data_IF_467594853789
#
_entry.id   IF_467594853789
#
_cell.length_a   1.000
_cell.length_b   1.000
_cell.length_c   1.000
_cell.angle_alpha   90.00
_cell.angle_beta   90.00
_cell.angle_gamma   90.00
#
_symmetry.space_group_name_H-M   'P 1'
#
loop_
_entity.id
_entity.type
_entity.pdbx_description
1 polymer ?
#
# COMPACT_ATOMS: atom_id res chain seq x y z
N UNK A 1 17.91 36.81 -5.78
CA UNK A 1 16.48 35.99 -5.95
C UNK A 1 15.71 36.42 -7.48
N UNK A 2 15.91 37.68 -8.00
CA UNK A 2 15.39 37.60 -9.20
C UNK A 2 13.91 37.90 -9.62
N UNK A 3 13.37 38.11 -8.27
CA UNK A 3 12.19 38.08 -8.25
C UNK A 3 11.75 39.76 -8.67
N UNK A 4 12.62 40.96 -8.84
CA UNK A 4 12.37 41.77 -9.38
C UNK A 4 13.78 42.61 -10.38
N UNK A 5 13.26 43.66 -11.05
CA UNK A 5 14.36 43.87 -12.09
C UNK A 5 14.04 45.61 -11.92
N UNK A 6 15.30 46.18 -12.13
CA UNK A 6 15.35 47.72 -11.86
C UNK A 6 15.22 48.25 -12.95
N UNK A 7 14.01 48.98 -13.65
CA UNK A 7 13.97 49.61 -15.05
C UNK A 7 14.31 50.93 -15.33
N UNK A 8 14.45 51.81 -14.22
CA UNK A 8 15.67 53.09 -13.86
C UNK A 8 15.55 53.54 -12.41
N UNK A 9 17.11 54.09 -12.52
CA UNK A 9 17.31 53.94 -11.03
C UNK A 9 16.21 54.38 -10.14
N UNK A 10 16.53 53.73 -8.84
CA UNK A 10 15.53 54.18 -8.62
C UNK A 10 13.99 53.17 -7.97
N UNK A 11 13.57 52.93 -9.44
CA UNK A 11 12.45 52.77 -10.20
C UNK A 11 12.11 50.88 -10.39
N UNK A 12 12.09 49.69 -9.90
CA UNK A 12 11.27 48.61 -9.33
C UNK A 12 10.53 48.12 -9.74
N UNK A 13 10.43 47.03 -10.94
CA UNK A 13 9.35 46.50 -11.26
C UNK A 13 9.44 44.65 -10.46
N UNK A 14 8.25 44.68 -9.58
CA UNK A 14 8.19 43.05 -9.31
C UNK A 14 7.53 41.85 -10.35
N UNK A 15 8.49 41.04 -10.59
CA UNK A 15 8.16 40.35 -11.29
C UNK A 15 6.48 39.72 -11.35
N UNK A 16 5.80 39.22 -12.15
CA UNK A 16 4.24 38.54 -12.03
C UNK A 16 4.71 37.22 -10.93
N UNK A 17 5.68 36.55 -11.35
CA UNK A 17 5.47 35.70 -10.34
C UNK A 17 6.56 35.60 -9.14
N UNK A 18 6.68 37.03 -8.52
CA UNK A 18 7.34 36.92 -7.51
C UNK A 18 6.70 36.15 -6.16
N UNK A 19 5.21 36.66 -5.98
CA UNK A 19 4.24 36.19 -5.09
C UNK A 19 4.27 35.22 -5.25
N UNK A 20 3.70 34.12 -6.51
CA UNK A 20 3.85 32.74 -6.09
C UNK A 20 4.97 32.31 -5.83
N UNK A 21 6.33 32.45 -6.37
CA UNK A 21 7.48 31.93 -5.45
C UNK A 21 7.63 32.57 -4.31
N UNK A 22 7.62 33.45 -3.36
CA UNK A 22 7.82 33.81 -2.35
C UNK A 22 6.84 32.91 -1.72
N UNK A 23 5.90 32.69 -1.69
CA UNK A 23 4.79 31.68 -1.07
C UNK A 23 4.51 30.34 -1.19
N UNK A 24 5.40 29.97 -2.09
CA UNK A 24 5.87 28.17 -2.23
C UNK A 24 7.53 27.97 -1.54
N UNK A 25 8.05 29.43 -1.30
CA UNK A 25 9.12 29.45 -0.88
C UNK A 25 8.70 29.33 1.12
N UNK A 26 7.70 29.86 1.24
CA UNK A 26 7.41 30.39 2.69
C UNK A 26 6.92 28.56 3.16
N UNK A 27 6.14 28.02 2.23
CA UNK A 27 5.40 27.24 2.81
C UNK A 27 6.44 25.73 2.60
N UNK A 28 7.49 25.88 1.84
CA UNK A 28 8.39 24.64 1.72
C UNK A 28 8.92 24.78 3.17
N UNK A 29 9.37 26.28 4.03
CA UNK A 29 9.93 26.72 4.95
C UNK A 29 9.21 26.00 6.72
N UNK A 30 7.49 26.21 6.07
CA UNK A 30 7.04 25.62 7.03
C UNK A 30 6.58 23.99 7.58
N UNK A 31 6.90 23.50 6.04
CA UNK A 31 7.12 22.18 5.82
C UNK A 31 8.20 21.55 6.64
N UNK A 32 9.44 22.14 6.20
CA UNK A 32 10.85 21.81 7.23
C UNK A 32 10.96 22.16 8.17
N UNK A 33 10.30 22.82 8.89
CA UNK A 33 10.04 23.17 10.41
C UNK A 33 9.31 22.39 10.90
N UNK A 34 8.40 21.64 10.42
CA UNK A 34 7.32 20.59 10.77
C UNK A 34 8.03 19.24 10.97
N UNK A 35 8.81 18.54 9.68
CA UNK A 35 9.47 17.87 9.67
C UNK A 35 10.76 18.01 11.11
N UNK A 36 11.38 19.00 10.51
CA UNK A 36 12.72 19.32 11.69
C UNK A 36 11.95 18.74 13.48
N UNK A 37 10.66 19.23 14.05
CA UNK A 37 9.84 18.95 15.19
C UNK A 37 9.67 17.62 15.14
N UNK A 38 9.13 17.17 14.17
CA UNK A 38 8.63 15.74 14.30
C UNK A 38 9.75 14.66 14.56
N UNK A 39 10.88 14.53 13.59
CA UNK A 39 12.26 14.12 14.10
C UNK A 39 12.85 14.03 15.15
N UNK A 40 12.47 14.95 16.18
CA UNK A 40 12.62 15.30 17.91
C UNK A 40 14.43 15.33 17.75
N UNK A 41 14.99 15.53 17.08
CA UNK A 41 16.45 16.11 16.98
C UNK A 41 17.48 14.98 16.10
N UNK A 42 16.49 13.95 15.65
CA UNK A 42 17.10 13.07 14.73
C UNK A 42 17.95 13.90 13.83
N UNK A 43 19.47 13.70 13.01
CA UNK A 43 19.43 14.32 12.06
C UNK A 43 19.19 13.23 10.75
N UNK A 44 18.28 13.76 10.08
CA UNK A 44 18.21 12.90 8.49
C UNK A 44 17.82 14.19 7.74
N UNK A 45 18.35 13.63 6.26
CA UNK A 45 18.19 14.42 5.58
C UNK A 45 16.64 14.87 4.65
N UNK A 46 16.02 15.97 4.78
CA UNK A 46 14.58 16.28 4.68
C UNK A 46 14.76 16.30 2.82
N UNK A 47 13.36 15.52 2.70
CA UNK A 47 12.57 15.48 1.34
C UNK A 47 11.27 15.75 1.61
N UNK A 48 10.79 16.86 0.60
CA UNK A 48 9.55 16.56 0.18
C UNK A 48 8.71 15.52 -0.89
N UNK A 49 8.20 14.31 -1.09
CA UNK A 49 7.78 13.57 -1.27
C UNK A 49 6.93 14.13 -2.58
N UNK A 50 7.45 13.86 -4.06
CA UNK A 50 6.88 14.79 -4.82
C UNK A 50 5.56 14.04 -5.23
N UNK A 51 4.20 15.24 -5.76
CA UNK A 51 3.01 14.63 -6.26
C UNK A 51 3.57 14.00 -7.64
N UNK A 52 2.82 12.63 -7.40
CA UNK A 52 3.33 11.91 -9.22
C UNK A 52 4.86 11.77 -8.91
N UNK A 53 5.22 11.37 -8.38
CA UNK A 53 6.75 10.57 -8.06
C UNK A 53 6.86 9.45 -8.81
N UNK A 54 7.63 9.21 -10.16
CA UNK A 54 7.59 8.20 -11.20
C UNK A 54 7.89 6.83 -10.06
N UNK A 55 6.65 5.99 -10.00
CA UNK A 55 7.29 4.82 -9.40
C UNK A 55 7.76 4.87 -8.22
N UNK A 56 8.61 5.76 -7.31
CA UNK A 56 9.20 5.65 -6.67
C UNK A 56 8.25 5.22 -5.66
N UNK A 57 8.53 4.28 -4.56
CA UNK A 57 8.33 3.77 -3.61
C UNK A 57 9.08 3.83 -2.50
N UNK A 58 8.37 4.87 -1.01
CA UNK A 58 9.61 4.91 0.08
C UNK A 58 8.58 3.82 0.91
N UNK A 59 9.60 2.95 1.38
CA UNK A 59 8.88 2.65 3.36
C UNK A 59 9.49 2.84 3.69
N UNK A 60 8.47 3.64 5.34
CA UNK A 60 9.12 3.90 6.22
C UNK A 60 8.06 4.18 7.44
N UNK A 61 8.90 4.44 8.28
CA UNK A 61 7.95 4.51 9.49
C UNK A 61 7.47 5.79 9.99
N UNK A 62 5.85 5.81 10.01
CA UNK A 62 5.13 6.96 10.59
C UNK A 62 5.80 7.90 12.06
N UNK A 63 6.68 9.09 11.68
CA UNK A 63 7.27 9.71 12.65
C UNK A 63 6.34 11.33 13.10
N UNK A 64 5.38 11.16 12.06
CA UNK A 64 4.35 12.62 12.64
C UNK A 64 3.04 12.44 11.48
N UNK A 65 1.75 12.91 11.91
CA UNK A 65 0.81 13.58 11.10
C UNK A 65 0.41 14.80 11.56
N UNK A 66 -0.43 15.27 10.56
CA UNK A 66 -1.24 16.50 10.81
C UNK A 66 -1.97 17.09 9.76
N UNK A 67 -2.78 18.04 9.61
CA UNK A 67 -3.21 18.79 8.72
C UNK A 67 -2.30 20.03 8.23
N UNK A 68 -2.19 20.22 6.87
CA UNK A 68 -1.70 21.30 5.94
C UNK A 68 -2.77 22.20 5.83
N UNK A 69 -3.77 21.73 5.71
CA UNK A 69 -4.94 22.90 5.26
C UNK A 69 -6.51 22.24 6.16
N UNK A 70 -6.66 22.86 6.49
CA UNK A 70 -8.21 22.68 8.09
C UNK A 70 -9.46 23.01 6.65
N UNK A 71 -9.31 23.88 6.09
CA UNK A 71 -10.27 24.03 5.00
C UNK A 71 -11.01 23.39 4.27
N UNK A 72 -9.85 22.51 3.41
CA UNK A 72 -9.64 21.51 2.62
C UNK A 72 -9.65 19.86 3.03
N UNK A 73 -9.39 20.02 4.51
CA UNK A 73 -9.09 18.59 5.20
C UNK A 73 -7.86 17.51 4.69
N UNK A 74 -6.63 18.24 4.35
CA UNK A 74 -5.43 18.24 3.44
C UNK A 74 -4.48 17.91 4.53
N UNK A 75 -4.69 16.47 4.54
CA UNK A 75 -3.54 15.71 5.63
C UNK A 75 -2.39 15.63 5.05
N UNK A 76 -1.46 15.76 6.04
CA UNK A 76 -0.20 14.75 6.03
C UNK A 76 0.62 14.10 6.92
N UNK A 77 1.60 13.15 6.04
CA UNK A 77 2.71 12.41 7.20
C UNK A 77 4.12 12.69 6.79
N UNK A 78 4.95 12.45 7.97
CA UNK A 78 5.74 12.82 7.86
C UNK A 78 6.61 11.32 8.53
N UNK A 79 7.47 10.59 7.38
CA UNK A 79 7.92 9.27 6.91
C UNK A 79 9.45 9.47 6.97
N UNK A 80 9.86 8.91 8.62
CA UNK A 80 11.28 8.36 8.54
C UNK A 80 11.60 6.97 7.40
N UNK A 81 12.31 7.35 6.33
CA UNK A 81 12.20 6.26 5.68
C UNK A 81 13.47 5.54 5.55
N UNK A 82 12.85 3.58 5.19
CA UNK A 82 14.15 3.10 5.10
C UNK A 82 15.69 3.42 4.43
N UNK A 83 15.00 4.21 3.82
CA UNK A 83 16.55 4.82 2.70
C UNK A 83 17.04 6.36 3.62
N UNK A 84 17.06 6.72 4.72
CA UNK A 84 17.63 7.30 6.19
C UNK A 84 17.23 8.67 5.48
N UNK A 85 16.16 9.03 4.68
CA UNK A 85 15.98 10.34 4.49
C UNK A 85 14.25 10.36 5.78
N UNK A 86 13.55 11.68 6.13
CA UNK A 86 12.70 11.71 6.26
C UNK A 86 11.89 12.42 4.97
N UNK A 87 10.80 11.83 4.87
CA UNK A 87 9.82 11.90 3.38
C UNK A 87 8.18 12.87 4.32
N UNK A 88 8.23 14.24 3.48
CA UNK A 88 7.04 14.82 3.92
C UNK A 88 6.35 14.14 2.59
N UNK A 89 4.91 13.83 3.32
CA UNK A 89 4.36 13.13 2.04
C UNK A 89 2.51 13.77 2.44
N UNK A 90 2.13 15.06 1.48
CA UNK A 90 0.50 15.07 1.19
C UNK A 90 0.35 14.30 1.00
N UNK A 91 -1.42 14.29 1.63
CA UNK A 91 -1.87 13.07 1.27
C UNK A 91 -3.91 13.98 0.30
N UNK A 92 -3.92 12.76 -0.06
CA UNK A 92 -5.59 13.07 -0.87
C UNK A 92 -6.24 14.22 0.22
N UNK A 93 -7.27 15.26 0.07
CA UNK A 93 -8.20 15.64 0.49
C UNK A 93 -9.11 14.29 1.46
N UNK A 94 -9.59 14.43 2.39
CA UNK A 94 -10.37 13.36 3.04
C UNK A 94 -9.44 12.17 3.21
N UNK A 95 -8.44 12.58 3.56
CA UNK A 95 -7.76 11.12 4.02
C UNK A 95 -7.85 10.84 5.30
N UNK A 96 -7.95 9.49 5.99
CA UNK A 96 -8.10 9.21 6.88
C UNK A 96 -7.07 9.40 7.87
N UNK A 97 -6.70 10.09 8.88
CA UNK A 97 -5.42 10.37 9.00
C UNK A 97 -4.96 8.75 10.23
N UNK A 98 -6.21 8.63 11.25
CA UNK A 98 -6.67 7.57 11.66
C UNK A 98 -5.71 6.11 11.36
N UNK A 99 -5.75 5.59 10.24
CA UNK A 99 -5.59 4.65 9.47
C UNK A 99 -4.07 4.44 9.92
N UNK A 100 -3.08 5.59 10.14
CA UNK A 100 -1.92 5.56 10.15
C UNK A 100 -1.60 6.27 11.28
N UNK A 101 -1.04 4.92 12.43
CA UNK A 101 -0.67 5.77 13.69
C UNK A 101 0.69 6.01 14.04
N UNK A 102 1.01 6.72 15.07
CA UNK A 102 3.05 7.27 14.75
C UNK A 102 3.77 5.83 15.15
N UNK A 103 4.56 5.17 14.43
CA UNK A 103 5.11 4.10 14.77
C UNK A 103 4.75 3.56 13.87
N UNK A 104 3.89 3.31 12.99
CA UNK A 104 3.43 2.15 11.72
C UNK A 104 4.56 2.22 10.72
N UNK A 105 4.28 1.21 10.21
CA UNK A 105 5.12 1.20 8.75
C UNK A 105 4.12 1.68 7.78
N UNK A 106 4.72 1.88 7.05
CA UNK A 106 3.84 2.33 5.52
C UNK A 106 4.47 2.41 4.16
N UNK A 107 4.29 1.94 3.74
CA UNK A 107 4.65 2.59 2.52
C UNK A 107 3.96 3.32 1.46
N UNK A 108 5.14 4.73 0.72
CA UNK A 108 4.40 5.57 -0.10
C UNK A 108 4.80 5.25 -1.45
N UNK A 109 3.91 5.54 -2.15
CA UNK A 109 3.96 5.23 -3.43
C UNK A 109 3.31 6.66 -4.24
N UNK A 110 4.17 6.96 -5.44
CA UNK A 110 3.85 8.55 -6.14
C UNK A 110 2.47 7.46 -6.72
N UNK A 111 1.65 8.10 -7.73
CA UNK A 111 1.43 7.66 -8.99
C UNK A 111 2.31 7.32 -9.57
N UNK A 112 2.32 5.44 -10.27
CA UNK A 112 3.00 5.41 -11.60
C UNK A 112 3.38 6.02 -12.44
N UNK A 113 4.60 6.50 -13.21
CA UNK A 113 4.71 6.98 -14.16
C UNK A 113 3.50 5.76 -15.60
N UNK A 114 3.89 6.41 -16.64
CA UNK A 114 3.50 5.59 -17.85
C UNK A 114 3.65 4.25 -17.61
N UNK A 115 1.95 3.05 -17.09
CA UNK A 115 2.17 1.85 -16.75
C UNK A 115 2.57 1.20 -17.96
N UNK A 116 3.86 0.33 -17.77
CA UNK A 116 4.56 -0.77 -18.81
C UNK A 116 3.22 -1.41 -19.44
N UNK A 117 2.24 -1.35 -19.11
CA UNK A 117 0.76 -2.21 -19.85
C UNK A 117 0.63 -1.02 -21.14
N UNK A 118 0.25 -0.05 -21.16
CA UNK A 118 -0.20 1.03 -21.46
C UNK A 118 1.07 1.64 -22.52
N UNK A 119 2.46 1.45 -22.34
CA UNK A 119 3.47 1.58 -23.21
C UNK A 119 3.78 0.34 -24.25
N UNK A 120 3.51 -0.80 -23.75
CA UNK A 120 2.91 -2.24 -24.58
C UNK A 120 1.78 -1.98 -25.45
N UNK A 121 0.78 -1.45 -25.38
CA UNK A 121 -0.40 -1.40 -25.80
C UNK A 121 -0.17 -0.58 -26.98
N UNK A 122 0.23 0.58 -26.61
CA UNK A 122 0.86 1.91 -26.97
C UNK A 122 1.64 1.43 -28.69
N UNK A 123 2.85 0.43 -28.20
CA UNK A 123 4.00 -0.08 -29.25
C UNK A 123 3.14 -0.99 -29.87
N UNK A 124 2.49 -1.93 -29.33
CA UNK A 124 1.84 -3.11 -30.02
C UNK A 124 0.85 -2.53 -31.19
N UNK A 125 -0.03 -0.94 -30.95
CA UNK A 125 -1.26 -0.72 -31.78
C UNK A 125 -0.66 -0.56 -33.48
N UNK A 126 -1.73 -0.29 -34.24
CA UNK A 126 -1.45 -0.26 -35.48
C UNK A 126 -2.58 0.82 -35.69
N UNK A 127 -2.16 1.80 -36.18
CA UNK A 127 -3.34 2.74 -36.45
C UNK A 127 -4.17 2.97 -35.54
N UNK A 128 -3.42 3.21 -34.03
CA UNK A 128 -4.62 3.27 -33.20
C UNK A 128 -5.50 2.10 -32.97
N UNK A 129 -5.06 0.63 -32.91
CA UNK A 129 -5.71 -0.38 -33.34
C UNK A 129 -5.06 -0.94 -32.38
N UNK A 130 -5.15 -1.73 -31.15
CA UNK A 130 -4.90 -2.77 -30.84
C UNK A 130 -5.65 -4.08 -31.05
N UNK A 131 -4.53 -5.10 -31.35
CA UNK A 131 -5.12 -6.71 -31.35
C UNK A 131 -4.84 -7.24 -30.29
N UNK A 132 -5.30 -8.33 -29.61
CA UNK A 132 -5.13 -9.38 -28.48
C UNK A 132 -4.23 -10.48 -29.08
N UNK A 133 -4.57 -11.11 -30.61
CA UNK A 133 -4.40 -11.74 -31.37
C UNK A 133 -2.90 -11.52 -32.04
N UNK A 134 -2.03 -10.30 -32.46
CA UNK A 134 -1.00 -10.00 -32.65
C UNK A 134 -0.33 -9.88 -31.24
N UNK A 135 -0.71 -9.29 -29.88
CA UNK A 135 0.12 -9.33 -28.69
C UNK A 135 0.02 -10.55 -28.23
N UNK A 136 -0.57 -11.53 -28.72
CA UNK A 136 -0.24 -12.87 -27.97
C UNK A 136 0.88 -13.42 -29.14
N UNK A 137 0.69 -13.64 -30.47
CA UNK A 137 2.04 -13.64 -31.32
C UNK A 137 2.92 -12.87 -30.99
N UNK A 138 3.39 -12.24 -30.50
CA UNK A 138 4.88 -11.40 -30.03
C UNK A 138 4.67 -11.60 -28.90
N UNK A 139 4.23 -12.04 -27.79
CA UNK A 139 3.94 -13.08 -26.40
C UNK A 139 4.68 -13.97 -26.48
N UNK A 140 4.19 -15.14 -27.17
CA UNK A 140 5.01 -16.65 -27.27
C UNK A 140 6.14 -16.13 -28.21
N UNK A 141 6.45 -15.47 -29.15
CA UNK A 141 7.68 -14.93 -29.58
C UNK A 141 8.95 -14.64 -28.31
N UNK A 142 8.27 -13.98 -27.50
CA UNK A 142 9.23 -13.50 -26.13
C UNK A 142 8.77 -14.68 -25.33
N UNK A 143 8.35 -15.55 -24.96
CA UNK A 143 8.05 -16.53 -23.73
C UNK A 143 9.51 -16.90 -22.92
N UNK A 144 9.68 -16.79 -21.42
CA UNK A 144 10.24 -17.20 -20.85
C UNK A 144 9.81 -18.46 -19.90
N UNK A 145 10.14 -19.58 -19.67
CA UNK A 145 9.65 -20.64 -18.48
C UNK A 145 8.77 -20.57 -17.72
N UNK A 146 8.98 -18.98 -16.69
CA UNK A 146 8.20 -18.48 -16.07
C UNK A 146 7.17 -17.84 -16.15
N UNK A 147 6.80 -17.35 -17.53
CA UNK A 147 5.63 -16.33 -17.36
C UNK A 147 4.78 -17.04 -18.83
N UNK A 148 3.52 -17.61 -18.52
CA UNK A 148 2.21 -17.72 -19.68
C UNK A 148 2.46 -16.47 -20.57
N UNK A 149 2.25 -16.56 -21.94
CA UNK A 149 2.15 -15.53 -22.74
C UNK A 149 0.12 -15.12 -22.64
N UNK A 150 -0.41 -16.20 -22.33
CA UNK A 150 -1.99 -15.82 -22.16
C UNK A 150 -2.13 -15.02 -20.99
N UNK A 151 -1.79 -15.24 -19.83
CA UNK A 151 -1.56 -13.98 -18.72
C UNK A 151 -1.27 -13.30 -18.65
N UNK A 152 -0.40 -12.80 -19.84
CA UNK A 152 0.00 -11.43 -20.16
C UNK A 152 -1.10 -10.79 -20.58
N UNK A 153 -1.41 -10.99 -21.85
CA UNK A 153 -2.23 -10.57 -22.58
C UNK A 153 -3.48 -10.53 -21.62
N UNK A 154 -3.70 -11.03 -20.95
CA UNK A 154 -5.11 -11.30 -20.15
C UNK A 154 -5.37 -9.69 -19.06
N UNK A 155 -3.60 -9.56 -18.19
CA UNK A 155 -3.31 -8.61 -18.07
C UNK A 155 -3.63 -7.16 -18.60
N UNK A 156 -3.03 -6.95 -19.97
CA UNK A 156 -3.73 -6.11 -20.36
C UNK A 156 -5.22 -5.73 -21.25
N UNK A 157 -5.64 -6.88 -21.24
CA UNK A 157 -7.30 -6.44 -21.40
C UNK A 157 -7.77 -6.09 -20.32
N UNK A 158 -7.63 -6.62 -18.78
CA UNK A 158 -7.74 -6.07 -17.53
C UNK A 158 -8.02 -4.53 -17.28
N UNK A 159 -6.48 -4.77 -17.88
CA UNK A 159 -6.08 -2.56 -17.95
C UNK A 159 -6.94 -2.36 -18.94
N UNK A 160 -7.24 -2.37 -20.39
CA UNK A 160 -7.71 -1.74 -21.54
C UNK A 160 -9.64 -1.71 -20.89
N UNK A 161 -10.11 -2.64 -20.51
CA UNK A 161 -11.26 -2.53 -19.51
C UNK A 161 -11.26 -1.33 -18.61
N UNK A 162 -10.32 -1.48 -17.88
CA UNK A 162 -10.52 -0.57 -16.98
C UNK A 162 -10.59 1.04 -17.38
N UNK A 163 -9.22 1.38 -18.26
CA UNK A 163 -9.42 2.46 -19.44
C UNK A 163 -11.02 2.81 -19.86
N UNK A 164 -11.90 1.75 -20.18
CA UNK A 164 -12.60 1.42 -21.12
C UNK A 164 -14.01 2.13 -20.25
N UNK A 165 -14.14 1.55 -19.40
CA UNK A 165 -15.13 2.12 -18.25
C UNK A 165 -14.80 3.79 -17.79
N UNK A 166 -13.66 4.07 -18.12
CA UNK A 166 -13.58 5.86 -17.90
C UNK A 166 -13.53 6.44 -18.97
N UNK A 167 -13.86 5.54 -20.27
CA UNK A 167 -14.22 6.20 -21.68
C UNK A 167 -12.67 6.85 -22.25
N UNK A 168 -11.63 5.93 -22.09
CA UNK A 168 -10.55 6.47 -22.45
C UNK A 168 -10.18 5.53 -23.80
N UNK A 169 -10.68 4.18 -24.00
CA UNK A 169 -10.52 3.54 -24.95
C UNK A 169 -11.31 2.83 -25.18
N UNK A 170 -12.06 1.96 -26.34
CA UNK A 170 -13.31 2.01 -27.46
C UNK A 170 -12.87 0.44 -27.56
N UNK A 171 -14.02 -0.27 -27.37
CA UNK A 171 -13.86 -1.99 -27.51
C UNK A 171 -15.00 -2.19 -29.14
N UNK A 172 -14.04 -1.70 -30.35
CA UNK A 172 -14.68 -2.01 -31.39
C UNK A 172 -15.29 -3.10 -31.60
N UNK A 173 -14.38 -4.79 -31.43
CA UNK A 173 -15.22 -6.13 -31.81
C UNK A 173 -14.43 -7.43 -30.43
N UNK A 174 -14.51 -8.20 -30.32
CA UNK A 174 -13.89 -9.26 -29.66
C UNK A 174 -12.40 -8.84 -29.74
N UNK A 175 -11.75 -8.51 -28.97
CA UNK A 175 -10.07 -8.53 -28.85
C UNK A 175 -9.51 -7.80 -29.90
N UNK A 176 -10.18 -6.39 -30.26
CA UNK A 176 -10.29 -5.69 -31.08
C UNK A 176 -10.59 -4.37 -29.93
N UNK A 177 -9.00 -2.96 -30.00
CA UNK A 177 -9.60 -1.98 -29.20
C UNK A 177 -8.89 -0.73 -29.83
N UNK A 178 -10.20 0.48 -29.92
CA UNK A 178 -9.50 1.53 -30.67
C UNK A 178 -8.75 2.43 -29.10
N UNK A 179 -7.59 3.06 -29.61
CA UNK A 179 -6.87 3.81 -28.46
C UNK A 179 -6.45 5.34 -28.50
N UNK A 180 -6.06 5.86 -28.26
CA UNK A 180 -6.16 7.45 -28.87
C UNK A 180 -4.28 7.40 -28.29
N UNK A 181 -3.45 8.07 -29.48
CA UNK A 181 -2.25 8.14 -29.24
C UNK A 181 -1.65 8.94 -28.22
N UNK A 182 -2.39 9.25 -27.34
CA UNK A 182 -1.79 9.80 -25.94
C UNK A 182 -2.31 9.13 -24.87
N UNK A 183 -2.50 7.68 -24.85
CA UNK A 183 -3.36 6.41 -24.04
C UNK A 183 -1.90 6.13 -23.13
N UNK A 184 -0.89 6.40 -23.17
CA UNK A 184 -0.02 6.74 -21.95
C UNK A 184 -0.41 7.91 -21.37
N UNK A 185 -0.13 8.88 -21.43
CA UNK A 185 -0.66 10.09 -20.53
C UNK A 185 -2.03 10.28 -20.07
N UNK A 186 -2.98 9.52 -20.60
CA UNK A 186 -4.13 9.25 -20.04
C UNK A 186 -4.32 8.24 -19.12
N UNK A 187 -3.70 7.45 -19.53
CA UNK A 187 -3.81 6.23 -18.82
C UNK A 187 -3.01 6.93 -16.88
N UNK A 188 -2.07 7.64 -17.32
CA UNK A 188 -1.43 8.33 -15.98
C UNK A 188 -1.82 8.89 -15.25
N UNK A 189 -3.14 10.02 -15.96
CA UNK A 189 -4.07 10.76 -15.94
C UNK A 189 -5.14 10.27 -14.85
N UNK A 190 -5.88 9.27 -15.95
CA UNK A 190 -6.73 7.77 -14.73
C UNK A 190 -6.31 7.53 -13.56
N UNK A 191 -4.82 6.81 -13.63
CA UNK A 191 -4.54 6.36 -12.03
C UNK A 191 -3.97 7.39 -11.19
N UNK A 192 -3.43 8.78 -11.89
CA UNK A 192 -3.60 9.93 -10.77
C UNK A 192 -4.63 10.47 -9.72
N UNK A 193 -5.49 10.49 -10.87
CA UNK A 193 -7.05 10.73 -10.38
C UNK A 193 -7.42 9.47 -9.13
N UNK A 194 -7.28 8.42 -10.03
CA UNK A 194 -7.65 7.07 -8.72
C UNK A 194 -7.20 7.59 -7.50
N UNK A 195 -6.10 8.00 -7.43
CA UNK A 195 -5.24 7.80 -6.00
C UNK A 195 -5.25 9.15 -5.09
N UNK A 196 -6.22 10.29 -5.34
CA UNK A 196 -7.28 11.10 -5.29
C UNK A 196 -5.93 12.25 -4.94
N UNK A 197 -5.08 12.62 -6.08
CA UNK A 197 -3.90 13.44 -5.62
C UNK A 197 -2.33 13.20 -6.04
N UNK A 198 -2.18 11.81 -6.79
CA UNK A 198 -1.01 11.15 -7.38
C UNK A 198 -0.44 10.45 -5.96
N UNK A 199 -0.49 10.27 -4.96
CA UNK A 199 0.07 9.09 -4.03
C UNK A 199 -0.89 8.19 -3.24
N UNK A 200 -0.16 7.11 -3.08
CA UNK A 200 -1.15 6.23 -2.31
C UNK A 200 -0.24 5.83 -1.04
N UNK A 201 -0.63 5.57 -0.27
CA UNK A 201 -0.19 5.43 1.05
C UNK A 201 -0.30 4.06 1.72
N UNK A 202 0.14 2.85 1.33
CA UNK A 202 -0.44 1.35 1.88
C UNK A 202 0.23 0.78 3.43
N UNK A 203 -0.72 1.19 4.63
CA UNK A 203 -0.24 0.42 5.33
C UNK A 203 0.32 -0.94 5.65
N UNK A 204 1.48 -0.57 5.89
CA UNK A 204 2.08 -2.39 5.64
C UNK A 204 2.14 -3.09 7.26
N UNK A 205 2.02 -2.24 8.39
CA UNK A 205 1.92 -2.62 9.50
C UNK A 205 1.81 -1.34 10.90
N UNK A 206 0.71 -1.70 11.24
CA UNK A 206 0.25 -0.97 12.62
C UNK A 206 1.26 -0.71 13.72
N UNK A 207 2.17 -1.91 13.62
CA UNK A 207 2.86 -2.17 15.46
C UNK A 207 4.18 -1.27 14.75
N UNK A 208 4.78 -0.77 15.55
CA UNK A 208 6.19 0.02 15.61
C UNK A 208 7.66 -1.87 15.48
N UNK A 209 8.32 -1.10 15.02
CA UNK A 209 9.19 -2.23 14.90
C UNK A 209 9.63 -3.10 15.73
N UNK A 210 9.97 -2.41 16.53
CA UNK A 210 10.63 -3.13 17.95
C UNK A 210 9.41 -3.88 18.61
N UNK A 211 8.10 -3.50 18.74
CA UNK A 211 7.20 -4.76 19.17
C UNK A 211 7.39 -5.62 18.08
N UNK A 212 7.36 -5.51 16.84
CA UNK A 212 7.25 -6.61 15.89
C UNK A 212 8.45 -7.76 16.25
N UNK A 213 10.19 -7.44 16.46
CA UNK A 213 10.80 -8.01 16.60
C UNK A 213 10.56 -9.31 17.71
N UNK A 214 9.89 -9.55 18.76
CA UNK A 214 9.37 -10.34 19.71
C UNK A 214 8.27 -11.04 19.38
N UNK A 215 6.81 -10.12 18.53
CA UNK A 215 5.91 -11.08 19.01
C UNK A 215 5.36 -12.01 18.25
N UNK A 216 4.29 -12.75 18.56
CA UNK A 216 4.03 -14.07 17.50
C UNK A 216 2.74 -14.17 17.11
N UNK A 217 3.13 -13.85 16.16
CA UNK A 217 2.34 -13.36 14.91
C UNK A 217 3.43 -13.20 13.68
N UNK A 218 2.47 -13.18 12.71
CA UNK A 218 3.61 -12.80 11.14
C UNK A 218 3.58 -11.49 11.07
N UNK A 219 4.83 -10.73 10.51
CA UNK A 219 4.81 -9.04 10.65
C UNK A 219 5.32 -8.89 9.31
N UNK A 220 5.80 -7.14 9.62
CA UNK A 220 6.52 -6.87 7.70
C UNK A 220 8.35 -7.35 8.23
N UNK A 221 7.97 -7.32 9.38
CA UNK A 221 9.95 -7.71 9.53
C UNK A 221 10.60 -9.44 8.92
N UNK A 222 9.23 -9.77 8.75
CA UNK A 222 8.93 -11.39 8.16
C UNK A 222 9.46 -11.50 6.90
N UNK A 223 8.75 -10.50 6.50
CA UNK A 223 8.81 -10.34 5.39
C UNK A 223 10.25 -9.78 4.15
N UNK A 224 10.64 -9.07 5.13
CA UNK A 224 11.57 -8.57 4.72
C UNK A 224 12.97 -9.51 4.97
N UNK A 225 12.93 -10.31 6.23
CA UNK A 225 14.01 -11.42 6.10
C UNK A 225 13.97 -12.25 5.03
N UNK A 226 12.46 -12.86 4.12
CA UNK A 226 12.14 -13.49 3.18
C UNK A 226 12.80 -12.87 2.33
N UNK A 227 12.60 -11.98 2.09
CA UNK A 227 13.32 -10.50 1.03
C UNK A 227 15.00 -10.14 0.95
N UNK A 228 15.10 -10.50 2.02
CA UNK A 228 16.48 -10.29 2.45
C UNK A 228 16.98 -9.29 2.84
N UNK A 229 16.14 -8.52 3.56
CA UNK A 229 16.23 -7.11 3.67
C UNK A 229 17.21 -6.18 2.35
N UNK A 230 16.67 -6.32 1.16
CA UNK A 230 17.27 -5.54 0.27
C UNK A 230 16.62 -3.91 0.47
N UNK A 231 17.73 -2.79 0.01
CA UNK A 231 17.20 -1.35 -0.27
C UNK A 231 17.40 -0.66 1.15
N UNK A 232 17.27 -1.45 2.36
CA UNK A 232 17.44 -1.22 3.86
C UNK A 232 19.01 -0.17 3.88
N UNK A 233 18.92 1.06 3.91
CA UNK A 233 20.02 2.29 4.62
C UNK A 233 20.71 1.80 5.16
N UNK A 234 21.48 2.41 5.66
CA UNK A 234 22.65 2.08 6.69
C UNK A 234 22.70 3.55 8.17
N UNK A 235 21.67 4.32 7.46
CA UNK A 235 21.47 4.64 8.32
C UNK A 235 20.24 5.12 8.82
N UNK A 236 20.03 5.98 10.18
CA UNK A 236 18.46 6.29 10.48
C UNK A 236 17.77 5.00 10.47
N UNK A 237 16.29 5.13 10.19
CA UNK A 237 15.11 4.23 10.53
C UNK A 237 15.34 3.35 9.95
N UNK A 238 16.14 2.72 8.26
CA UNK A 238 17.02 1.93 7.96
C UNK A 238 17.80 0.92 8.69
N UNK A 239 18.89 1.31 9.43
CA UNK A 239 19.67 1.03 10.09
C UNK A 239 18.99 0.12 11.34
N UNK A 240 17.95 1.01 12.19
CA UNK A 240 17.13 0.37 13.36
C UNK A 240 16.30 -0.47 12.56
N UNK A 241 16.15 -0.87 11.02
CA UNK A 241 15.25 -2.15 10.80
C UNK A 241 16.54 -2.98 10.75
N UNK A 242 17.53 -2.96 10.19
CA UNK A 242 18.64 -3.96 10.43
C UNK A 242 18.55 -4.99 12.01
N UNK A 243 18.34 -4.33 13.03
CA UNK A 243 18.81 -3.77 14.19
C UNK A 243 17.77 -5.20 14.99
N UNK A 244 16.22 -4.26 14.40
CA UNK A 244 15.01 -5.10 14.95
C UNK A 244 15.36 -6.84 13.75
N UNK A 245 15.65 -6.66 12.51
CA UNK A 245 15.26 -7.85 11.70
C UNK A 245 16.76 -8.92 12.20
N UNK A 246 17.66 -8.53 13.13
CA UNK A 246 18.31 -9.39 13.46
C UNK A 246 18.01 -10.05 14.69
N UNK A 247 17.13 -9.30 16.06
CA UNK A 247 16.42 -9.48 16.84
C UNK A 247 15.25 -10.29 16.69
N UNK A 248 14.70 -10.09 15.62
CA UNK A 248 13.64 -11.06 15.12
C UNK A 248 14.31 -12.57 15.01
N UNK A 249 15.18 -12.51 14.04
CA UNK A 249 15.66 -13.85 13.43
C UNK A 249 15.90 -14.79 14.55
N UNK A 250 16.76 -13.72 15.81
CA UNK A 250 16.96 -14.73 16.86
C UNK A 250 15.80 -15.26 17.98
N UNK A 251 14.73 -14.17 17.88
CA UNK A 251 13.39 -14.67 18.24
C UNK A 251 13.10 -15.90 17.52
N UNK A 252 12.95 -15.64 16.19
CA UNK A 252 12.58 -17.09 15.41
C UNK A 252 13.32 -18.09 15.84
N UNK A 253 14.49 -18.19 15.84
CA UNK A 253 15.38 -19.20 16.19
C UNK A 253 15.37 -19.41 17.53
N UNK A 254 14.99 -19.03 18.56
CA UNK A 254 14.15 -19.35 20.04
C UNK A 254 12.90 -19.85 19.79
N UNK A 255 12.30 -20.08 18.78
CA UNK A 255 10.57 -20.47 18.32
C UNK A 255 11.19 -21.67 17.94
N UNK A 256 12.07 -21.87 16.72
CA UNK A 256 12.35 -23.37 16.22
C UNK A 256 11.76 -23.12 14.95
N UNK A 257 11.71 -21.89 14.82
CA UNK A 257 10.84 -21.30 13.27
C UNK A 257 12.22 -20.47 12.45
N UNK A 258 13.18 -20.30 12.70
CA UNK A 258 14.38 -20.26 11.93
C UNK A 258 15.50 -20.90 12.64
N UNK A 259 17.18 -20.81 12.03
CA UNK A 259 18.24 -21.60 11.86
C UNK A 259 19.68 -20.58 11.73
N UNK A 260 20.12 -20.52 13.04
CA UNK A 260 21.59 -19.43 12.26
C UNK A 260 21.93 -20.34 11.58
N UNK A 261 23.07 -20.39 10.13
CA UNK A 261 23.99 -21.11 9.69
C UNK A 261 24.94 -20.34 9.38
N UNK A 262 26.06 -19.86 10.22
CA UNK A 262 27.34 -18.48 9.95
C UNK A 262 26.43 -17.30 10.10
N UNK A 263 26.43 -17.02 9.10
CA UNK A 263 25.90 -15.09 8.80
C UNK A 263 24.38 -15.42 7.71
N UNK A 264 24.01 -16.62 7.77
CA UNK A 264 22.79 -17.12 7.02
C UNK A 264 21.76 -17.20 8.01
N UNK A 265 20.49 -16.91 7.87
CA UNK A 265 19.63 -17.35 8.62
C UNK A 265 18.56 -18.07 7.70
N UNK A 266 18.17 -19.32 8.30
CA UNK A 266 17.14 -20.48 7.53
C UNK A 266 16.33 -20.04 8.04
N UNK A 267 15.24 -19.81 7.17
CA UNK A 267 13.42 -19.34 7.85
C UNK A 267 12.94 -20.81 7.40
N UNK A 268 11.76 -21.85 8.56
CA UNK A 268 11.37 -22.58 8.11
C UNK A 268 10.46 -22.46 7.12
N UNK A 269 10.03 -23.42 6.67
CA UNK A 269 8.95 -23.71 5.80
C UNK A 269 7.94 -23.11 6.24
N UNK A 270 6.98 -22.38 5.44
CA UNK A 270 5.67 -22.25 5.74
C UNK A 270 5.71 -21.16 7.11
N UNK A 271 6.76 -20.36 6.78
CA UNK A 271 7.24 -19.60 8.48
C UNK A 271 5.64 -18.34 8.74
N UNK A 272 5.11 -17.71 7.97
CA UNK A 272 3.85 -16.88 7.75
C UNK A 272 2.97 -17.75 8.18
N UNK A 273 2.68 -18.83 7.49
CA UNK A 273 1.32 -19.60 8.14
C UNK A 273 1.59 -19.99 9.29
N UNK A 274 2.72 -20.44 9.83
CA UNK A 274 2.83 -20.54 11.22
C UNK A 274 2.59 -19.91 12.12
N UNK A 275 3.04 -18.96 11.87
CA UNK A 275 2.99 -17.61 12.68
C UNK A 275 1.42 -17.03 12.72
N UNK A 276 1.19 -17.29 11.48
CA UNK A 276 -0.68 -16.51 11.73
C UNK A 276 -1.09 -17.30 12.36
N UNK A 277 -1.02 -18.47 12.29
CA UNK A 277 -1.72 -20.02 13.18
C UNK A 277 -1.44 -19.81 14.51
N UNK A 278 -0.38 -19.39 15.04
CA UNK A 278 0.07 -19.84 16.37
C UNK A 278 -0.94 -18.13 16.96
N UNK A 279 -0.73 -16.83 16.28
CA UNK A 279 -1.46 -15.58 16.85
C UNK A 279 -3.06 -15.74 16.67
N UNK A 280 -3.47 -16.47 15.70
CA UNK A 280 -4.55 -16.58 16.03
C UNK A 280 -5.24 -17.57 16.80
N UNK A 281 -4.02 -18.65 17.33
CA UNK A 281 -4.95 -19.81 18.42
C UNK A 281 -4.90 -19.28 19.48
N UNK A 282 -4.21 -17.92 19.91
CA UNK A 282 -3.80 -17.35 21.31
C UNK A 282 -5.13 -16.31 21.06
N UNK A 283 -5.48 -15.64 20.13
CA UNK A 283 -6.54 -14.10 20.24
C UNK A 283 -7.66 -14.96 20.39
N UNK A 284 -8.05 -16.33 19.62
CA UNK A 284 -9.23 -17.24 19.82
C UNK A 284 -9.37 -17.94 21.12
N UNK A 285 -8.17 -18.11 21.95
CA UNK A 285 -8.46 -18.32 23.20
C UNK A 285 -8.95 -16.84 24.18
N UNK A 286 -7.97 -15.96 24.06
CA UNK A 286 -8.39 -14.89 24.81
C UNK A 286 -9.63 -14.39 24.59
N UNK A 287 -10.41 -14.47 23.39
CA UNK A 287 -11.95 -13.74 22.60
C UNK A 287 -13.07 -15.17 23.22
N UNK A 288 -12.49 -16.32 23.49
CA UNK A 288 -13.34 -17.81 23.66
C UNK A 288 -13.48 -16.86 25.91
N UNK A 289 -12.15 -16.68 26.18
CA UNK A 289 -12.24 -16.22 27.43
C UNK A 289 -13.35 -15.12 27.80
N UNK A 290 -13.01 -14.45 26.55
CA UNK A 290 -14.30 -13.26 27.29
C UNK A 290 -15.81 -13.48 27.05
N UNK A 291 -16.00 -14.18 25.65
CA UNK A 291 -17.36 -14.05 25.49
C UNK A 291 -18.25 -15.33 25.94
N UNK A 292 -17.42 -16.87 26.10
CA UNK A 292 -17.96 -17.73 26.36
C UNK A 292 -17.95 -18.51 25.03
N UNK A 293 -17.60 -18.13 23.94
CA UNK A 293 -18.10 -18.46 22.40
C UNK A 293 -16.95 -19.67 21.90
N UNK A 294 -17.18 -20.43 21.88
CA UNK A 294 -16.43 -21.97 21.36
C UNK A 294 -15.53 -21.00 19.76
N UNK A 295 -14.10 -21.48 19.22
CA UNK A 295 -13.49 -20.98 18.17
C UNK A 295 -13.99 -22.00 17.07
N UNK A 296 -13.68 -21.40 16.08
CA UNK A 296 -14.20 -22.37 14.50
C UNK A 296 -13.10 -21.82 14.03
N UNK A 297 -11.96 -22.96 14.41
CA UNK A 297 -11.00 -22.66 12.97
C UNK A 297 -11.28 -22.62 11.51
N UNK A 298 -10.94 -22.53 10.19
CA UNK A 298 -11.12 -21.97 8.88
C UNK A 298 -10.24 -22.63 8.06
N UNK A 299 -10.35 -23.31 7.47
CA UNK A 299 -9.17 -23.95 6.90
C UNK A 299 -9.52 -23.00 5.44
N UNK A 300 -8.23 -23.41 4.67
CA UNK A 300 -8.56 -22.63 3.07
C UNK A 300 -9.38 -23.37 2.39
N UNK A 301 -10.15 -22.36 1.39
CA UNK A 301 -11.84 -23.29 0.75
C UNK A 301 -12.78 -23.42 1.55
N UNK A 302 -12.78 -23.20 2.47
CA UNK A 302 -13.94 -23.08 3.44
C UNK A 302 -14.85 -22.28 3.36
N UNK A 303 -15.97 -22.36 3.33
CA UNK A 303 -16.90 -21.08 3.24
C UNK A 303 -17.22 -20.81 4.99
N UNK A 304 -17.21 -19.77 5.63
CA UNK A 304 -17.92 -19.48 6.63
C UNK A 304 -19.07 -18.43 6.63
N UNK A 305 -19.96 -18.47 7.59
CA UNK A 305 -21.35 -17.76 7.83
C UNK A 305 -21.30 -17.28 9.01
N UNK A 306 -21.86 -16.11 9.22
CA UNK A 306 -22.32 -15.56 10.36
C UNK A 306 -22.63 -13.84 10.41
N UNK A 307 -22.78 -13.87 12.13
CA UNK A 307 -22.94 -12.49 11.98
C UNK A 307 -21.35 -11.40 12.19
N UNK A 308 -21.30 -10.47 11.66
CA UNK A 308 -20.06 -9.25 11.74
C UNK A 308 -20.20 -8.83 12.92
N UNK A 309 -19.31 -9.23 13.96
CA UNK A 309 -19.24 -8.58 15.35
C UNK A 309 -18.34 -7.48 16.03
N UNK A 310 -17.09 -7.86 15.48
CA UNK A 310 -16.17 -6.65 15.31
C UNK A 310 -15.42 -7.33 15.03
N UNK A 311 -14.44 -5.77 14.66
CA UNK A 311 -12.73 -6.32 13.80
C UNK A 311 -11.85 -6.29 15.06
N UNK A 312 -10.68 -7.42 14.62
CA UNK A 312 -9.52 -7.78 16.07
C UNK A 312 -8.55 -7.44 15.11
N UNK A 313 -7.35 -6.48 15.16
CA UNK A 313 -6.40 -5.93 14.96
C UNK A 313 -5.29 -6.68 15.58
N UNK A 314 -4.65 -7.59 14.21
CA UNK A 314 -3.58 -8.51 14.85
C UNK A 314 -2.03 -8.22 14.45
N UNK A 315 -0.97 -8.48 14.36
CA UNK A 315 0.34 -8.46 13.93
C UNK A 315 0.66 -8.52 12.26
N UNK A 316 0.03 -10.08 11.65
CA UNK A 316 -0.46 -10.36 11.00
C UNK A 316 -1.81 -9.47 9.82
N UNK A 317 -2.43 -8.65 10.52
CA UNK A 317 -3.46 -7.89 10.04
C UNK A 317 -4.67 -7.95 10.35
N UNK A 318 -5.48 -7.29 9.90
CA UNK A 318 -7.02 -7.13 10.52
C UNK A 318 -8.17 -8.28 10.13
N UNK A 319 -8.77 -9.08 11.16
CA UNK A 319 -9.49 -9.95 10.70
C UNK A 319 -10.75 -9.57 11.64
N UNK A 320 -11.77 -10.42 10.64
CA UNK A 320 -13.14 -10.14 11.48
C UNK A 320 -13.31 -11.13 11.87
N UNK A 321 -14.56 -10.98 13.10
CA UNK A 321 -14.96 -11.95 13.56
C UNK A 321 -16.65 -11.98 13.41
N UNK A 322 -16.55 -13.07 12.83
CA UNK A 322 -17.92 -13.52 12.41
C UNK A 322 -18.16 -14.67 13.93
N UNK A 323 -19.62 -14.19 14.09
CA UNK A 323 -20.39 -15.31 14.83
C UNK A 323 -21.81 -15.77 14.60
N UNK A 324 -21.89 -17.47 14.44
CA UNK A 324 -22.47 -17.97 13.92
C UNK A 324 -23.86 -18.41 14.98
N UNK A 325 -23.71 -17.98 16.07
CA UNK A 325 -24.80 -18.56 17.13
C UNK A 325 -24.30 -19.59 18.11
N UNK A 326 -23.40 -20.52 17.54
CA UNK A 326 -22.82 -21.20 18.09
C UNK A 326 -21.38 -21.55 18.62
N UNK A 327 -20.75 -20.83 17.47
CA UNK A 327 -18.99 -20.17 17.52
C UNK A 327 -18.97 -19.05 17.23
N UNK A 328 -17.55 -18.62 17.51
CA UNK A 328 -17.20 -17.53 16.21
C UNK A 328 -15.88 -18.04 15.18
N UNK A 329 -15.76 -17.61 13.73
CA UNK A 329 -15.05 -17.89 13.15
C UNK A 329 -13.79 -16.49 13.09
N UNK A 330 -12.76 -16.22 13.04
CA UNK A 330 -11.56 -15.39 12.27
C UNK A 330 -11.22 -14.81 11.01
N UNK A 331 -11.67 -14.83 10.40
CA UNK A 331 -11.26 -14.25 8.82
C UNK A 331 -10.62 -13.06 8.37
N UNK A 332 -10.00 -13.04 7.45
CA UNK A 332 -9.01 -11.79 7.00
C UNK A 332 -10.40 -10.65 6.76
N UNK A 333 -9.97 -9.39 7.34
CA UNK A 333 -11.11 -8.49 7.20
C UNK A 333 -10.42 -7.99 5.60
N UNK A 334 -11.46 -7.78 4.99
CA UNK A 334 -11.76 -6.31 4.06
C UNK A 334 -12.26 -4.95 4.11
N UNK A 335 -12.14 -3.66 3.67
CA UNK A 335 -13.13 -3.14 4.00
C UNK A 335 -14.16 -2.55 3.37
N UNK A 336 -14.45 -3.49 2.52
CA UNK A 336 -15.87 -3.29 2.24
C UNK A 336 -17.00 -4.06 2.89
N UNK A 337 -16.33 -4.62 4.01
CA UNK A 337 -17.22 -5.47 5.55
C UNK A 337 -17.63 -4.54 6.64
N UNK A 338 -16.57 -3.00 6.74
CA UNK A 338 -16.87 -2.07 7.40
C UNK A 338 -17.91 -1.77 8.17
N UNK A 339 -18.67 -1.42 7.08
CA UNK A 339 -19.95 -0.75 7.18
C UNK A 339 -20.69 -1.92 7.26
N UNK A 340 -20.84 -3.01 7.77
CA UNK A 340 -21.27 -4.00 7.51
C UNK A 340 -21.42 -4.32 9.11
N UNK A 341 -21.34 -3.89 9.90
CA UNK A 341 -21.09 -4.24 11.71
C UNK A 341 -23.10 -4.84 11.69
N UNK A 342 -23.06 -5.98 12.74
CA UNK A 342 -24.16 -6.63 13.43
C UNK A 342 -25.23 -7.33 11.79
N UNK A 343 -24.24 -7.06 10.11
CA UNK A 343 -25.22 -7.89 9.58
C UNK A 343 -24.30 -9.52 9.21
N UNK A 344 -24.99 -10.35 8.34
CA UNK A 344 -25.18 -11.71 8.27
C UNK A 344 -24.38 -11.23 7.51
N UNK A 345 -23.09 -11.86 7.61
CA UNK A 345 -21.59 -12.13 6.26
C UNK A 345 -21.24 -13.04 5.87
N UNK A 346 -20.73 -13.95 4.57
CA UNK A 346 -20.25 -14.40 4.39
C UNK A 346 -18.82 -14.62 3.77
N UNK A 347 -18.20 -15.20 4.32
CA UNK A 347 -16.44 -15.38 3.67
C UNK A 347 -16.06 -16.82 3.44
N UNK A 348 -15.23 -16.74 1.77
CA UNK A 348 -14.34 -18.13 1.88
C UNK A 348 -12.74 -17.69 1.78
N UNK A 349 -11.55 -18.68 2.53
CA UNK A 349 -11.13 -18.32 2.42
C UNK A 349 -10.16 -18.88 0.65
N UNK A 350 -8.90 -17.80 0.93
CA UNK A 350 -8.30 -18.44 -0.46
C UNK A 350 -6.92 -18.07 -0.06
N UNK A 351 -6.10 -19.50 0.68
CA UNK A 351 -4.96 -19.13 0.91
C UNK A 351 -4.81 -18.35 1.90
N UNK A 352 -3.95 -16.99 1.56
CA UNK A 352 -3.87 -15.70 2.85
C UNK A 352 -4.85 -14.81 2.39
N UNK A 353 -5.81 -14.70 1.21
CA UNK A 353 -6.94 -13.59 1.13
C UNK A 353 -8.31 -14.54 1.03
N UNK A 354 -8.99 -13.43 1.28
CA UNK A 354 -10.92 -14.18 1.28
C UNK A 354 -11.85 -13.51 0.49
N UNK A 355 -12.33 -14.18 -0.37
CA UNK A 355 -13.77 -13.83 -0.87
C UNK A 355 -15.15 -13.50 -0.10
N UNK A 356 -14.98 -12.21 0.26
CA UNK A 356 -16.59 -11.74 0.60
C UNK A 356 -17.85 -11.77 0.12
N UNK A 357 -18.29 -12.87 0.35
CA UNK A 357 -19.96 -12.92 -0.33
C UNK A 357 -21.21 -12.09 0.70
N UNK A 358 -21.38 -11.10 0.01
CA UNK A 358 -22.32 -9.71 0.89
C UNK A 358 -23.80 -9.89 0.24
N UNK A 359 -24.72 -10.31 1.14
CA UNK A 359 -26.17 -10.38 0.30
C UNK A 359 -26.28 -9.46 -0.03
N UNK A 360 -26.60 -9.44 -1.07
CA UNK A 360 -28.13 -8.08 -1.67
C UNK A 360 -29.00 -7.89 -0.87
N UNK A 361 -29.15 -6.55 -0.02
CA UNK A 361 -30.69 -6.58 -0.22
C UNK A 361 -31.28 -6.56 -0.93
N UNK A 362 -32.53 -7.43 -1.29
CA UNK A 362 -33.54 -7.68 -1.70
C UNK A 362 -34.45 -6.17 -1.49
N UNK A 363 -34.42 -5.32 -2.27
CA UNK A 363 -35.32 -4.01 -2.34
C UNK A 363 -36.77 -4.90 -1.96
N UNK A 364 -37.10 -4.03 -1.05
CA UNK A 364 -38.85 -4.50 -1.10
C UNK A 364 -39.52 -3.40 -2.32
N UNK A 365 -39.95 -3.70 -3.38
CA UNK A 365 -40.42 -3.21 -4.72
C UNK A 365 -41.54 -2.34 -3.86
#
# INVERSE_FOLDING_TARGET
MGLATEQQPGAWAVHAEAEPTLRAMGERGDIIRTMQRAMSGKSRELAVFPLGADGRAVIGRVAGKGLADELYDKGYLIVDGTDGKAHYVALPPRSELEQYPTGAVVEVKGAADVRAADRNIAALSVDGVYRTDHHLAVAQGQATPDRDPREVVAAHVRRLEALRRAGIVEREAEGVWRIPDDLAERGRQYDAQRLGGGVAVDLKSHLPIERQARVIGATWLDQQLIGGGKGLGHLGFGAEVKDALRQRADFLAEQGLAEHRGQRVVLARNLLATLRGRELAQTAKDIAAETGLEHRPVADGQRVAGIYRRSVMLASGRYAMLDDGMGFSLVPWKPVVEPRLGQQLAATMHGNGVSWHVGRRRGVS
#
